data_IF_707840992269
#
_entry.id   IF_707840992269
#
_cell.length_a   1.000
_cell.length_b   1.000
_cell.length_c   1.000
_cell.angle_alpha   90.00
_cell.angle_beta   90.00
_cell.angle_gamma   90.00
#
_symmetry.space_group_name_H-M   'P 1'
#
loop_
_entity.id
_entity.type
_entity.pdbx_description
1 polymer ?
#
# COMPACT_ATOMS: atom_id res chain seq x y z
N UNK A 1 15.50 -10.43 1.39
CA UNK A 1 15.24 -11.57 1.96
C UNK A 1 14.21 -12.38 1.31
N UNK A 2 12.93 -12.42 1.46
CA UNK A 2 11.88 -13.03 0.72
C UNK A 2 12.11 -13.86 -0.77
N UNK A 3 12.42 -12.94 -1.26
CA UNK A 3 12.51 -13.25 -2.81
C UNK A 3 13.61 -14.46 -2.98
N UNK A 4 14.51 -14.28 -1.82
CA UNK A 4 15.68 -14.68 -2.27
C UNK A 4 15.01 -16.55 -1.74
N UNK A 5 14.53 -16.72 -0.33
CA UNK A 5 14.16 -17.23 0.47
C UNK A 5 12.93 -18.53 -0.48
N UNK A 6 12.44 -17.47 -1.17
CA UNK A 6 10.98 -18.30 -2.17
C UNK A 6 11.73 -18.80 -3.70
N UNK A 7 12.93 -17.82 -3.93
CA UNK A 7 14.07 -18.51 -5.53
C UNK A 7 14.70 -20.03 -5.00
N UNK A 8 15.04 -19.58 -3.80
CA UNK A 8 16.01 -21.39 -3.17
C UNK A 8 14.86 -22.09 -3.28
N UNK A 9 13.28 -21.59 -2.73
CA UNK A 9 12.76 -22.96 -2.31
C UNK A 9 12.04 -23.60 -3.95
N UNK A 10 11.84 -22.72 -4.77
CA UNK A 10 11.53 -23.14 -6.16
C UNK A 10 12.59 -23.80 -6.88
N UNK A 11 14.01 -23.69 -6.85
CA UNK A 11 15.12 -23.97 -7.56
C UNK A 11 14.93 -25.88 -7.08
N UNK A 12 15.07 -26.00 -5.69
CA UNK A 12 14.90 -27.05 -5.33
C UNK A 12 13.98 -28.22 -5.91
N UNK A 13 12.86 -27.04 -6.20
CA UNK A 13 11.60 -28.20 -7.16
C UNK A 13 11.88 -27.80 -8.83
N UNK A 14 12.65 -27.71 -9.31
CA UNK A 14 13.11 -27.15 -10.36
C UNK A 14 12.22 -26.04 -11.38
N UNK A 15 11.18 -25.88 -10.56
CA UNK A 15 10.22 -24.63 -11.05
C UNK A 15 10.65 -23.15 -11.05
N UNK A 16 10.08 -22.82 -12.51
CA UNK A 16 10.72 -21.48 -12.60
C UNK A 16 9.39 -20.46 -11.80
N UNK A 17 10.37 -19.03 -11.65
CA UNK A 17 9.49 -18.05 -10.66
C UNK A 17 10.31 -16.94 -11.35
N UNK A 18 9.32 -15.51 -11.30
CA UNK A 18 9.31 -14.35 -11.92
C UNK A 18 10.66 -13.43 -10.76
N UNK A 19 11.80 -13.58 -11.71
CA UNK A 19 13.11 -12.38 -10.57
C UNK A 19 12.98 -11.09 -10.56
N UNK A 20 12.96 -10.61 -11.44
CA UNK A 20 13.27 -9.15 -11.72
C UNK A 20 12.05 -8.11 -12.43
N UNK A 21 11.27 -7.98 -11.92
CA UNK A 21 10.33 -6.58 -12.53
C UNK A 21 10.16 -6.11 -11.55
N UNK A 22 9.57 -4.84 -11.49
CA UNK A 22 8.83 -3.61 -10.68
C UNK A 22 7.21 -3.92 -10.38
N UNK A 23 7.22 -4.64 -9.32
CA UNK A 23 5.77 -4.21 -9.32
C UNK A 23 5.47 -3.15 -8.87
N UNK A 24 4.53 -2.81 -9.42
CA UNK A 24 3.83 -1.32 -9.08
C UNK A 24 2.86 -1.51 -7.71
N UNK A 25 2.64 -1.17 -6.59
CA UNK A 25 2.11 -0.69 -6.33
C UNK A 25 1.19 0.42 -5.81
N UNK A 26 0.14 0.37 -6.67
CA UNK A 26 -0.64 1.52 -7.20
C UNK A 26 -2.11 2.08 -6.20
N UNK A 27 -2.51 0.98 -5.45
CA UNK A 27 -3.75 1.45 -4.65
C UNK A 27 -3.31 0.94 -2.67
N UNK A 28 -3.49 2.03 -2.06
CA UNK A 28 -3.50 1.31 -0.52
C UNK A 28 -4.71 0.35 -0.29
N UNK A 29 -5.67 0.39 -1.02
CA UNK A 29 -6.43 -0.34 -0.60
C UNK A 29 -6.61 -2.11 -1.38
N UNK A 30 -5.54 -2.34 -1.82
CA UNK A 30 -4.80 -3.48 -1.88
C UNK A 30 -4.45 -4.57 -0.76
N UNK A 31 -4.78 -5.23 -0.64
CA UNK A 31 -4.31 -6.20 0.72
C UNK A 31 -3.13 -6.20 0.96
N UNK A 32 -1.84 -6.40 0.38
CA UNK A 32 -0.42 -6.26 0.32
C UNK A 32 -0.11 -4.62 0.81
N UNK A 33 -0.58 -3.65 0.17
CA UNK A 33 -0.83 -1.92 -0.31
C UNK A 33 -0.76 -1.67 1.48
N UNK A 34 -1.94 -1.95 1.94
CA UNK A 34 -2.31 -1.61 3.44
C UNK A 34 -1.37 -1.72 4.50
N UNK A 35 -1.05 -2.83 4.59
CA UNK A 35 -0.26 -3.34 5.74
C UNK A 35 0.90 -3.05 5.70
N UNK A 36 1.59 -2.60 4.17
CA UNK A 36 3.15 -2.09 3.90
C UNK A 36 2.82 -0.88 4.14
N UNK A 37 2.03 0.13 4.23
CA UNK A 37 2.03 1.42 4.29
C UNK A 37 2.00 1.37 5.62
N UNK A 38 2.17 0.40 6.56
CA UNK A 38 1.91 0.43 8.37
C UNK A 38 3.23 0.04 8.90
N UNK A 39 4.12 -0.50 7.79
CA UNK A 39 5.27 -0.84 8.25
C UNK A 39 5.55 -2.29 8.00
N UNK A 40 4.45 -3.06 7.73
CA UNK A 40 4.88 -4.24 7.23
C UNK A 40 5.30 -4.97 5.92
N UNK A 41 5.75 -6.09 5.92
CA UNK A 41 6.23 -6.39 4.37
C UNK A 41 5.16 -7.22 3.79
N UNK A 42 4.05 -6.46 2.77
CA UNK A 42 3.42 -7.13 2.05
C UNK A 42 3.81 -7.52 1.10
N UNK A 43 3.04 -8.93 0.12
CA UNK A 43 3.91 -9.96 -0.66
C UNK A 43 2.34 -10.56 -1.07
N UNK A 44 2.35 -10.49 -2.94
CA UNK A 44 1.27 -11.39 -3.25
C UNK A 44 1.94 -12.16 -3.87
N UNK A 45 1.18 -13.70 -3.81
CA UNK A 45 1.85 -14.71 -4.35
C UNK A 45 1.29 -14.96 -5.35
N UNK A 46 1.03 -14.85 -6.59
CA UNK A 46 0.38 -15.45 -7.93
C UNK A 46 0.77 -17.04 -8.34
N UNK A 47 0.19 -17.96 -9.08
CA UNK A 47 0.20 -18.86 -9.39
C UNK A 47 -0.01 -18.83 -10.87
N UNK A 48 0.14 -19.82 -11.58
CA UNK A 48 0.43 -20.25 -13.01
C UNK A 48 -0.56 -20.92 -13.13
N UNK A 49 -1.50 -22.01 -12.48
CA UNK A 49 -2.37 -22.55 -12.35
C UNK A 49 -3.80 -22.36 -11.69
N UNK A 50 -5.01 -22.47 -12.01
CA UNK A 50 -6.40 -22.25 -11.14
C UNK A 50 -6.72 -21.15 -11.66
N UNK A 51 -7.97 -20.56 -10.88
CA UNK A 51 -8.84 -19.82 -11.89
C UNK A 51 -9.25 -19.28 -12.73
N UNK A 52 -9.55 -18.83 -13.86
CA UNK A 52 -9.87 -18.67 -15.02
C UNK A 52 -9.30 -19.38 -16.12
N UNK A 53 -7.98 -20.02 -16.00
CA UNK A 53 -7.39 -21.19 -16.52
C UNK A 53 -7.71 -22.58 -16.12
N UNK A 54 -9.06 -22.96 -15.55
CA UNK A 54 -9.77 -24.01 -15.04
C UNK A 54 -8.46 -24.87 -13.97
N UNK A 55 -8.86 -25.79 -14.54
CA UNK A 55 -7.92 -26.93 -13.92
C UNK A 55 -6.75 -27.50 -14.02
N UNK A 56 -6.55 -27.29 -15.58
CA UNK A 56 -5.79 -27.41 -16.04
C UNK A 56 -5.32 -26.59 -17.61
N UNK A 57 -4.63 -26.21 -17.88
CA UNK A 57 -4.01 -25.58 -19.50
C UNK A 57 -2.88 -25.34 -19.40
N UNK A 58 -2.88 -25.55 -21.42
CA UNK A 58 -1.23 -25.60 -21.88
C UNK A 58 -0.86 -24.04 -22.20
N UNK A 59 0.47 -24.09 -21.95
CA UNK A 59 1.27 -22.61 -22.06
C UNK A 59 1.72 -22.78 -23.13
N UNK A 60 2.17 -21.40 -23.44
CA UNK A 60 2.81 -21.33 -24.85
C UNK A 60 3.88 -21.92 -25.49
N UNK A 61 4.77 -22.34 -24.56
CA UNK A 61 5.91 -22.83 -24.53
C UNK A 61 5.49 -24.87 -24.79
N UNK A 62 3.89 -24.67 -24.95
CA UNK A 62 3.36 -26.24 -24.81
C UNK A 62 3.16 -26.82 -23.32
N UNK A 63 4.09 -26.25 -22.54
CA UNK A 63 4.04 -27.09 -21.04
C UNK A 63 2.68 -27.06 -20.76
N UNK A 64 2.42 -27.97 -19.53
CA UNK A 64 1.19 -28.35 -19.26
C UNK A 64 1.21 -27.65 -17.69
N UNK A 65 0.15 -27.46 -17.47
CA UNK A 65 -0.11 -26.41 -16.56
C UNK A 65 -1.69 -26.80 -15.36
N UNK A 66 -0.88 -27.40 -13.86
CA UNK A 66 -2.45 -27.77 -13.67
C UNK A 66 -2.58 -27.12 -12.24
N UNK A 67 -3.84 -27.05 -11.90
CA UNK A 67 -4.72 -26.37 -10.45
C UNK A 67 -3.89 -27.27 -9.22
N UNK A 68 -3.34 -28.43 -9.78
CA UNK A 68 -2.51 -28.98 -9.11
C UNK A 68 -0.99 -28.49 -8.71
N UNK A 69 -0.45 -27.92 -9.35
CA UNK A 69 0.64 -27.55 -9.67
C UNK A 69 0.60 -25.93 -8.73
N UNK A 70 -0.61 -25.39 -9.59
CA UNK A 70 -0.73 -24.32 -8.61
C UNK A 70 -0.72 -23.70 -6.95
N UNK A 71 -1.58 -24.98 -6.77
CA UNK A 71 -1.84 -25.34 -4.99
C UNK A 71 -0.38 -25.70 -3.76
N UNK A 72 0.50 -26.65 -5.10
CA UNK A 72 1.82 -26.73 -4.78
C UNK A 72 3.12 -25.84 -4.68
N UNK A 73 2.91 -25.04 -5.69
CA UNK A 73 3.76 -23.55 -5.82
C UNK A 73 2.89 -22.83 -4.74
N UNK A 74 1.73 -22.72 -4.16
CA UNK A 74 1.23 -21.69 -3.42
C UNK A 74 2.03 -21.88 -1.98
N UNK A 75 1.79 -23.31 -1.80
CA UNK A 75 2.24 -24.09 -0.32
C UNK A 75 3.64 -23.92 -0.24
N UNK A 76 4.43 -24.43 -1.23
CA UNK A 76 5.49 -24.19 -0.85
C UNK A 76 6.32 -22.50 -0.72
N UNK A 77 5.96 -21.50 -1.58
CA UNK A 77 6.01 -20.62 -1.41
C UNK A 77 5.62 -19.92 -0.02
N UNK A 78 4.46 -20.15 0.66
CA UNK A 78 4.13 -20.17 1.79
C UNK A 78 5.04 -20.62 2.82
N UNK A 79 5.12 -22.09 3.39
CA UNK A 79 6.03 -22.30 3.76
C UNK A 79 7.32 -21.48 3.80
N UNK A 80 8.09 -21.34 2.72
CA UNK A 80 9.69 -20.86 2.63
C UNK A 80 9.39 -19.14 3.01
N UNK A 81 7.88 -18.72 2.94
CA UNK A 81 7.94 -17.06 3.84
C UNK A 81 7.97 -17.62 5.03
N UNK A 82 7.20 -18.80 6.19
CA UNK A 82 7.36 -18.38 7.38
C UNK A 82 8.65 -18.87 7.41
N UNK A 83 9.64 -19.49 7.01
CA UNK A 83 10.90 -20.14 7.33
C UNK A 83 11.81 -18.90 7.56
N UNK A 84 11.70 -18.29 6.28
CA UNK A 84 12.26 -17.22 6.12
C UNK A 84 12.11 -15.95 7.15
N UNK A 85 11.14 -15.62 7.40
CA UNK A 85 10.01 -14.98 8.93
C UNK A 85 11.08 -15.48 9.64
N UNK A 86 11.31 -16.73 10.22
CA UNK A 86 11.57 -17.17 11.38
C UNK A 86 13.08 -17.18 11.46
N UNK A 87 14.03 -17.13 10.04
CA UNK A 87 15.15 -16.93 10.09
C UNK A 87 16.11 -15.62 10.05
N UNK A 88 15.05 -14.56 9.75
CA UNK A 88 15.18 -13.08 9.94
C UNK A 88 14.52 -12.29 11.24
N UNK A 89 13.96 -13.34 12.02
CA UNK A 89 12.65 -12.97 12.81
C UNK A 89 13.21 -11.06 13.51
N UNK A 90 14.56 -11.23 14.03
CA UNK A 90 15.72 -10.22 14.77
C UNK A 90 15.05 -8.28 14.01
N UNK A 91 16.01 -8.78 12.85
CA UNK A 91 15.74 -8.05 11.76
C UNK A 91 14.21 -7.37 11.20
N UNK A 92 13.29 -8.77 11.10
CA UNK A 92 12.22 -7.69 10.76
C UNK A 92 11.60 -7.16 11.95
N UNK A 93 11.58 -7.44 12.99
CA UNK A 93 11.44 -6.93 14.49
C UNK A 93 11.53 -5.94 14.42
N UNK A 94 13.11 -5.54 14.25
CA UNK A 94 14.14 -4.10 14.18
C UNK A 94 13.53 -3.08 12.94
N UNK A 95 13.14 -4.01 11.72
CA UNK A 95 12.52 -3.03 10.62
C UNK A 95 11.62 -2.44 11.51
N UNK A 96 10.22 -3.57 11.88
CA UNK A 96 8.79 -3.09 11.99
C UNK A 96 9.13 -1.65 13.28
N UNK A 97 10.29 -2.04 13.98
CA UNK A 97 10.22 -1.05 15.25
C UNK A 97 10.45 0.42 14.62
N UNK A 98 11.86 0.02 13.82
CA UNK A 98 12.37 1.74 13.29
C UNK A 98 11.11 2.24 12.33
N UNK A 99 10.67 1.60 11.50
CA UNK A 99 9.59 2.04 10.77
C UNK A 99 8.42 3.09 11.85
N UNK A 100 7.63 2.47 12.57
CA UNK A 100 7.14 3.23 13.42
C UNK A 100 7.71 4.30 14.36
N UNK A 101 9.14 3.84 14.68
CA UNK A 101 9.52 5.03 15.85
C UNK A 101 9.97 6.41 14.69
N UNK A 102 10.87 6.12 13.25
CA UNK A 102 10.89 7.06 12.55
C UNK A 102 9.74 7.73 12.32
N UNK A 103 8.63 7.22 12.01
CA UNK A 103 6.92 7.83 11.46
C UNK A 103 6.94 9.03 12.54
N UNK A 104 6.66 8.56 13.77
CA UNK A 104 6.56 9.32 15.12
C UNK A 104 7.88 10.90 14.83
N UNK A 105 9.28 10.53 14.37
CA UNK A 105 10.11 11.20 14.71
C UNK A 105 9.89 12.43 13.11
N UNK A 106 9.64 12.04 12.01
CA UNK A 106 9.15 12.88 11.05
C UNK A 106 7.99 13.35 11.41
N UNK A 107 7.00 13.05 11.72
CA UNK A 107 5.65 13.79 12.10
C UNK A 107 6.09 14.86 12.57
N UNK A 108 6.46 14.65 13.69
CA UNK A 108 6.96 15.63 14.57
C UNK A 108 8.12 16.40 14.49
N UNK A 109 8.90 16.64 12.87
CA UNK A 109 9.85 17.15 12.90
C UNK A 109 9.64 17.66 11.46
N UNK A 110 9.06 17.04 10.26
CA UNK A 110 8.02 17.97 8.90
C UNK A 110 7.17 18.97 8.65
N UNK A 111 7.46 19.43 7.53
CA UNK A 111 6.91 20.55 7.80
C UNK A 111 5.40 20.69 7.99
N UNK A 112 4.08 19.69 7.62
CA UNK A 112 3.38 19.39 7.65
C UNK A 112 3.16 18.47 9.59
N UNK A 113 2.47 18.82 10.44
CA UNK A 113 2.40 18.69 11.75
C UNK A 113 1.02 17.68 11.28
N UNK A 114 -0.22 18.50 11.37
CA UNK A 114 -1.56 18.04 11.91
C UNK A 114 -2.62 18.66 11.19
N UNK A 115 -3.39 17.46 10.16
CA UNK A 115 -4.33 17.48 9.41
C UNK A 115 -5.75 17.98 10.71
N UNK A 116 -6.37 18.70 9.90
CA UNK A 116 -7.35 19.54 10.59
C UNK A 116 -9.06 19.32 9.49
N UNK A 117 -9.87 17.97 9.72
CA UNK A 117 -11.09 18.50 9.31
C UNK A 117 -12.45 18.77 9.64
N UNK A 118 -12.60 19.70 9.04
CA UNK A 118 -14.11 20.01 9.70
C UNK A 118 -15.53 19.17 9.38
N UNK A 119 -16.19 19.54 10.77
CA UNK A 119 -17.45 18.60 10.45
C UNK A 119 -18.21 18.47 9.38
N UNK A 120 -18.10 19.92 8.30
CA UNK A 120 -19.07 20.31 7.46
C UNK A 120 -20.14 20.34 7.73
N UNK A 121 -21.18 20.09 6.75
CA UNK A 121 -22.85 20.52 7.02
C UNK A 121 -23.28 18.85 7.06
N UNK A 122 -22.27 18.02 7.30
CA UNK A 122 -22.64 16.34 7.48
C UNK A 122 -21.89 15.47 8.11
N UNK A 123 -22.20 16.11 9.95
CA UNK A 123 -21.59 15.60 10.82
C UNK A 123 -21.61 14.02 10.89
N UNK A 124 -22.19 12.99 10.24
CA UNK A 124 -22.41 11.45 10.18
C UNK A 124 -20.76 11.14 9.44
N UNK A 125 -20.44 11.86 8.14
CA UNK A 125 -19.19 11.76 7.44
C UNK A 125 -18.17 12.02 8.01
N UNK A 126 -17.94 13.00 9.13
CA UNK A 126 -17.07 13.39 10.04
C UNK A 126 -16.82 12.27 10.72
N UNK A 127 -17.79 11.57 11.56
CA UNK A 127 -18.15 10.59 12.19
C UNK A 127 -17.29 8.72 12.11
N UNK A 128 -17.88 8.99 10.31
CA UNK A 128 -17.72 7.66 9.69
C UNK A 128 -16.27 7.48 9.39
N UNK A 129 -15.36 9.03 8.73
CA UNK A 129 -13.53 9.20 8.97
C UNK A 129 -13.42 8.99 9.84
N UNK A 130 -13.46 9.90 11.06
CA UNK A 130 -13.31 9.29 12.64
C UNK A 130 -13.16 7.90 12.77
N UNK A 131 -13.97 6.91 12.39
CA UNK A 131 -14.04 5.40 13.04
C UNK A 131 -12.97 4.67 11.62
N UNK A 132 -12.98 5.32 10.47
CA UNK A 132 -12.39 5.30 9.81
C UNK A 132 -10.66 4.88 10.21
N UNK A 133 -10.19 6.17 10.46
CA UNK A 133 -8.96 6.40 10.98
C UNK A 133 -8.60 6.02 12.56
N UNK A 134 -9.66 5.32 13.11
CA UNK A 134 -9.25 4.40 14.48
C UNK A 134 -9.24 3.41 14.11
N UNK A 135 -9.67 2.75 13.24
CA UNK A 135 -9.43 1.32 12.80
C UNK A 135 -8.00 1.07 12.32
N UNK A 136 -7.95 2.11 11.48
CA UNK A 136 -6.74 2.06 10.85
C UNK A 136 -5.50 2.28 12.06
N UNK A 137 -5.76 2.15 13.13
CA UNK A 137 -5.18 2.66 14.88
C UNK A 137 -4.24 4.28 14.97
N UNK A 138 -5.20 5.36 14.00
CA UNK A 138 -4.63 6.78 13.94
C UNK A 138 -5.52 7.03 14.87
N UNK A 139 -4.85 8.23 15.81
CA UNK A 139 -5.69 8.64 16.65
C UNK A 139 -6.30 9.88 16.28
N UNK A 140 -7.33 10.36 16.66
CA UNK A 140 -8.31 11.11 16.53
C UNK A 140 -8.30 12.35 17.38
N UNK A 141 -8.16 13.65 17.51
CA UNK A 141 -8.49 14.31 18.70
C UNK A 141 -10.26 15.05 17.99
N UNK A 142 -11.03 15.29 19.04
CA UNK A 142 -12.32 16.13 18.57
C UNK A 142 -12.11 17.26 19.05
N UNK A 143 -12.51 18.59 18.64
CA UNK A 143 -12.18 19.80 19.75
C UNK A 143 -13.02 20.44 20.17
N UNK A 144 -12.98 20.60 22.14
CA UNK A 144 -14.03 21.19 22.15
C UNK A 144 -14.43 22.73 21.91
N UNK A 145 -13.16 23.13 22.06
CA UNK A 145 -13.33 24.71 21.52
C UNK A 145 -12.79 24.89 20.87
N UNK A 146 -13.65 26.28 19.84
CA UNK A 146 -13.27 26.92 18.70
C UNK A 146 -11.62 27.60 18.98
N UNK A 147 -10.39 27.41 17.80
CA UNK A 147 -9.08 27.84 17.78
C UNK A 147 -8.77 28.39 16.43
N UNK A 148 -7.64 29.09 16.77
CA UNK A 148 -7.01 29.87 15.35
C UNK A 148 -5.91 29.26 14.76
N UNK A 149 -5.31 29.36 14.22
CA UNK A 149 -4.26 29.03 13.26
C UNK A 149 -4.00 30.23 12.25
N UNK A 150 -2.53 30.35 12.25
CA UNK A 150 -2.22 31.41 11.48
C UNK A 150 -0.89 30.72 10.18
N UNK A 151 -0.99 29.41 10.79
CA UNK A 151 -0.28 28.86 9.54
C UNK A 151 -1.30 27.51 9.03
N UNK A 152 -2.07 27.45 9.12
CA UNK A 152 -2.79 26.84 8.31
C UNK A 152 -2.86 27.42 7.00
N UNK A 153 -3.08 26.39 6.13
CA UNK A 153 -3.68 26.12 4.81
C UNK A 153 -4.71 25.08 4.19
N UNK A 154 -5.39 24.71 3.12
CA UNK A 154 -5.93 24.35 2.21
C UNK A 154 -4.71 23.31 1.87
N UNK A 155 -5.22 21.86 1.78
CA UNK A 155 -4.22 20.98 1.09
C UNK A 155 -3.92 21.55 -0.05
N UNK A 156 -4.90 21.74 -1.37
CA UNK A 156 -3.68 21.98 -2.44
C UNK A 156 -3.72 23.40 -2.63
N UNK A 157 -3.85 24.30 -2.05
CA UNK A 157 -3.47 25.73 -2.28
C UNK A 157 -2.24 25.82 -1.74
N UNK A 158 -2.03 25.17 -0.32
CA UNK A 158 -0.59 25.59 0.28
C UNK A 158 -0.20 26.83 0.70
N UNK A 159 -1.05 27.90 0.25
CA UNK A 159 -0.85 29.43 1.17
C UNK A 159 -1.00 29.43 2.56
N UNK A 160 -0.58 29.66 3.41
CA UNK A 160 -0.98 30.07 4.29
C UNK A 160 -2.02 31.39 4.74
N UNK A 161 -2.95 30.95 5.13
CA UNK A 161 -3.85 31.91 5.92
C UNK A 161 -4.36 32.11 6.98
N UNK A 162 -4.64 33.29 7.82
CA UNK A 162 -4.94 32.84 9.26
C UNK A 162 -6.34 32.22 8.92
N UNK A 163 -6.75 31.28 9.93
CA UNK A 163 -8.02 30.05 9.87
C UNK A 163 -8.73 30.01 11.38
N UNK A 164 -10.00 29.99 11.23
CA UNK A 164 -10.76 29.68 12.54
C UNK A 164 -11.21 28.36 12.49
N UNK A 165 -11.21 27.36 13.28
CA UNK A 165 -11.53 25.96 13.43
C UNK A 165 -12.77 26.20 14.59
N UNK A 166 -13.57 25.49 14.46
CA UNK A 166 -15.17 25.74 15.54
C UNK A 166 -14.82 24.05 16.55
N UNK A 167 -15.39 24.32 17.19
CA UNK A 167 -15.67 23.10 18.23
C UNK A 167 -15.96 21.88 17.40
N UNK A 168 -15.56 20.69 17.51
CA UNK A 168 -16.40 19.10 16.67
C UNK A 168 -15.36 19.06 15.59
N UNK A 169 -14.07 20.29 15.22
CA UNK A 169 -12.81 19.58 14.22
C UNK A 169 -12.36 18.20 15.06
N UNK A 170 -12.01 17.40 13.71
CA UNK A 170 -11.18 16.43 14.08
C UNK A 170 -9.94 16.94 13.65
N UNK A 171 -8.71 16.45 14.45
CA UNK A 171 -7.32 16.84 14.78
C UNK A 171 -6.71 15.41 14.59
N UNK A 172 -5.88 15.39 13.31
CA UNK A 172 -4.54 14.33 13.12
C UNK A 172 -3.63 15.06 13.46
N UNK A 173 -2.93 14.27 14.35
CA UNK A 173 -1.46 14.59 14.92
C UNK A 173 -0.27 13.50 13.70
N UNK A 174 0.37 13.98 12.91
CA UNK A 174 1.35 13.26 12.40
C UNK A 174 2.04 12.70 12.65
N UNK A 175 2.75 13.19 14.07
CA UNK A 175 3.64 12.43 14.71
C UNK A 175 3.06 11.16 15.19
N UNK A 176 2.84 10.17 14.64
CA UNK A 176 2.41 8.39 15.38
C UNK A 176 2.77 7.88 13.93
N UNK A 177 2.83 6.64 15.01
CA UNK A 177 3.14 5.73 14.28
C UNK A 177 2.58 4.82 13.06
N UNK A 178 1.62 5.08 12.55
CA UNK A 178 0.99 4.71 11.18
C UNK A 178 1.21 5.53 10.43
N UNK A 179 1.82 7.00 10.39
CA UNK A 179 1.45 7.77 9.22
C UNK A 179 3.43 8.41 8.63
N UNK A 180 3.93 7.33 8.67
CA UNK A 180 5.42 7.19 8.02
C UNK A 180 5.75 7.66 6.22
N UNK A 181 6.81 8.27 6.17
CA UNK A 181 7.05 9.08 4.93
C UNK A 181 6.44 8.46 3.72
N UNK A 182 6.12 7.44 3.85
CA UNK A 182 5.39 6.66 2.20
C UNK A 182 3.96 7.29 2.07
N UNK A 183 3.28 7.86 3.31
CA UNK A 183 1.89 8.08 3.17
C UNK A 183 1.78 9.82 2.79
N UNK A 184 3.45 10.11 3.01
CA UNK A 184 3.35 11.94 3.00
C UNK A 184 3.68 12.09 1.54
N UNK A 185 4.50 11.28 0.90
CA UNK A 185 4.85 11.42 0.12
C UNK A 185 4.30 11.21 -1.32
N UNK A 186 3.14 9.65 -1.13
CA UNK A 186 1.86 9.53 -1.95
C UNK A 186 0.49 10.53 -2.22
N UNK A 187 0.32 11.17 -1.01
CA UNK A 187 -0.28 12.35 -0.76
C UNK A 187 0.00 13.21 -1.83
N UNK A 188 1.17 13.87 -2.02
CA UNK A 188 1.77 14.89 -2.41
C UNK A 188 1.44 14.62 -4.21
N UNK A 189 1.42 13.13 -4.98
CA UNK A 189 1.01 12.78 -5.90
C UNK A 189 -0.34 12.51 -5.97
N UNK A 190 -1.36 13.23 -5.77
CA UNK A 190 -2.59 13.08 -6.45
C UNK A 190 -2.45 12.78 -7.56
N UNK A 191 -3.21 12.02 -8.82
CA UNK A 191 -2.89 12.35 -10.16
C UNK A 191 -3.25 13.60 -10.75
N UNK A 192 -2.70 13.99 -11.27
CA UNK A 192 -2.98 15.59 -12.43
C UNK A 192 -3.80 14.40 -13.12
N UNK A 193 -4.98 14.42 -13.30
CA UNK A 193 -5.81 13.60 -14.33
C UNK A 193 -5.68 13.93 -15.62
N UNK A 194 -4.83 12.89 -15.97
CA UNK A 194 -4.31 12.38 -17.54
C UNK A 194 -4.80 10.29 -18.14
N UNK A 195 -6.13 10.21 -18.05
CA UNK A 195 -6.83 8.97 -18.29
C UNK A 195 -6.84 8.52 -19.28
N UNK A 196 -5.64 8.83 -20.41
CA UNK A 196 -6.06 9.15 -22.04
C UNK A 196 -4.57 8.03 -22.45
N UNK A 197 -3.98 8.11 -21.88
CA UNK A 197 -2.63 7.03 -21.97
C UNK A 197 -2.97 5.48 -22.17
N UNK A 198 -4.05 4.88 -22.17
CA UNK A 198 -4.20 3.53 -21.72
C UNK A 198 -4.93 2.78 -23.04
N UNK A 199 -5.51 3.09 -23.95
CA UNK A 199 -6.13 3.27 -24.90
C UNK A 199 -5.44 2.73 -26.25
N UNK A 200 -4.59 2.97 -26.74
CA UNK A 200 -3.21 3.04 -27.69
C UNK A 200 -2.45 1.32 -27.93
N UNK A 201 -2.61 0.72 -27.66
CA UNK A 201 -1.71 -0.57 -27.87
C UNK A 201 -2.72 -1.32 -28.12
N UNK A 202 -2.98 -1.33 -29.54
CA UNK A 202 -3.95 -2.86 -29.90
C UNK A 202 -5.08 -2.81 -31.12
N UNK A 203 -4.04 -2.11 -32.07
CA UNK A 203 -4.41 -2.52 -33.48
C UNK A 203 -3.63 -2.01 -34.48
N UNK A 204 -2.60 -2.65 -35.09
CA UNK A 204 -2.22 -3.06 -36.44
C UNK A 204 -1.77 -4.38 -36.48
N UNK A 205 -2.11 -4.87 -37.22
CA UNK A 205 -1.93 -6.44 -38.36
C UNK A 205 -1.38 -5.39 -39.58
N UNK A 206 0.10 -6.43 -40.25
CA UNK A 206 0.08 -6.14 -41.90
C UNK A 206 -0.56 -6.70 -42.21
N UNK A 207 -1.44 -6.62 -43.30
CA UNK A 207 -1.45 -7.51 -44.81
C UNK A 207 -0.05 -7.92 -45.33
N UNK A 208 -0.07 -9.47 -45.74
CA UNK A 208 0.01 -9.74 -46.74
C UNK A 208 1.54 -9.21 -47.44
N UNK A 209 2.69 -9.99 -47.61
CA UNK A 209 3.44 -10.14 -48.23
C UNK A 209 3.73 -11.53 -48.57
N UNK A 210 3.67 -12.46 -49.42
CA UNK A 210 4.13 -13.78 -50.50
C UNK A 210 3.61 -15.42 -49.35
#
# INVERSE_FOLDING_TARGET
MFGRGNAEAFDRQGWAYFARDVFDLFYPGYWDSWPSLNGAIGMTYETDGGGSRGLRWRREDGALVTLRDGIAKHFVASLATVETAVRHRERLLQYFYDFKRTAIEEGARGPMRRFVFLPGNDPGRAAELAATLLRAGIEVQVTQESFSSRAAHDYLSKTATPRSFPAGALIVDLAQPQLGFGLQQRFRQAPTGDSRAKRTAGQERPEGAL
#
